data_IF_525553450331
#
_entry.id   IF_525553450331
#
_cell.length_a   1.000
_cell.length_b   1.000
_cell.length_c   1.000
_cell.angle_alpha   90.00
_cell.angle_beta   90.00
_cell.angle_gamma   90.00
#
_symmetry.space_group_name_H-M   'P 1'
#
loop_
_entity.id
_entity.type
_entity.pdbx_description
1 polymer ?
#
# COMPACT_ATOMS: atom_id res chain seq x y z
N UNK A 1 23.97 2.82 7.39
CA UNK A 1 23.75 2.08 8.25
C UNK A 1 22.84 1.92 6.88
N UNK A 2 23.46 0.61 6.32
CA UNK A 2 22.51 0.33 4.85
C UNK A 2 21.32 -0.29 5.30
N UNK A 3 20.77 0.32 4.26
CA UNK A 3 18.71 -0.55 4.31
C UNK A 3 18.79 -1.43 3.96
N UNK A 4 18.47 -2.50 4.91
CA UNK A 4 18.01 -3.87 4.82
C UNK A 4 16.85 -4.19 4.62
N UNK A 5 16.57 -4.49 3.25
CA UNK A 5 15.77 -4.89 2.51
C UNK A 5 15.27 -6.44 3.08
N UNK A 6 13.96 -6.63 3.81
CA UNK A 6 13.38 -7.54 4.50
C UNK A 6 13.33 -8.42 3.55
N UNK A 7 13.94 -9.25 2.95
CA UNK A 7 13.87 -10.16 1.71
C UNK A 7 13.86 -11.71 2.82
N UNK A 8 12.35 -11.92 2.62
CA UNK A 8 12.22 -13.30 3.45
C UNK A 8 12.22 -14.55 2.17
N UNK A 9 13.03 -15.13 2.65
CA UNK A 9 13.65 -16.22 1.89
C UNK A 9 12.35 -17.39 1.80
N UNK A 10 11.54 -17.27 1.25
CA UNK A 10 10.38 -18.68 1.34
C UNK A 10 10.66 -19.21 0.27
N UNK A 11 11.01 -20.50 -0.32
CA UNK A 11 11.09 -21.32 -1.43
C UNK A 11 11.67 -20.61 -2.48
N UNK A 12 12.40 -19.49 -2.84
CA UNK A 12 12.60 -19.10 -3.96
C UNK A 12 12.30 -18.10 -4.41
N UNK A 13 11.17 -17.56 -3.96
CA UNK A 13 9.82 -16.01 -4.20
C UNK A 13 10.75 -14.86 -4.04
N UNK A 14 11.28 -14.21 -4.45
CA UNK A 14 11.29 -12.74 -4.08
C UNK A 14 10.38 -12.10 -3.61
N UNK A 15 9.65 -11.68 -2.46
CA UNK A 15 8.46 -11.25 -2.49
C UNK A 15 8.83 -9.25 -2.32
N UNK A 16 8.69 -8.61 -3.04
CA UNK A 16 8.80 -7.30 -3.14
C UNK A 16 7.80 -6.43 -1.78
N UNK A 17 8.17 -5.92 -1.24
CA UNK A 17 7.22 -5.13 -0.15
C UNK A 17 7.45 -3.62 -0.59
N UNK A 18 6.24 -3.02 -0.94
CA UNK A 18 6.06 -1.50 -1.68
C UNK A 18 5.67 -1.21 -0.31
N UNK A 19 6.01 -0.02 0.70
CA UNK A 19 5.39 0.67 1.60
C UNK A 19 4.92 2.03 0.98
N UNK A 20 3.67 2.23 1.51
CA UNK A 20 3.35 3.41 1.40
C UNK A 20 3.01 4.17 2.38
N UNK A 21 3.62 5.38 2.76
CA UNK A 21 3.55 6.35 3.76
C UNK A 21 2.41 7.27 3.38
N UNK A 22 1.80 7.48 4.55
CA UNK A 22 0.41 8.52 4.51
C UNK A 22 0.93 9.70 5.40
N UNK A 23 1.46 10.28 5.10
CA UNK A 23 1.77 11.69 6.12
C UNK A 23 0.54 12.40 6.78
N UNK A 24 0.34 13.21 7.79
CA UNK A 24 -0.65 13.73 8.25
C UNK A 24 0.50 15.09 8.59
N UNK A 25 0.41 16.04 7.77
CA UNK A 25 1.53 16.82 7.69
C UNK A 25 0.82 17.96 9.12
N UNK A 26 0.17 17.98 9.51
CA UNK A 26 -0.05 18.54 10.63
C UNK A 26 0.02 17.99 11.79
N UNK A 27 0.13 17.48 12.21
CA UNK A 27 0.49 16.55 13.55
C UNK A 27 2.00 15.96 13.75
N UNK A 28 2.44 15.75 12.36
CA UNK A 28 4.24 15.78 12.51
C UNK A 28 5.20 16.84 11.92
N UNK A 29 4.46 17.81 11.24
CA UNK A 29 4.96 19.11 10.64
C UNK A 29 6.61 18.24 9.56
N UNK A 30 7.84 18.90 9.59
CA UNK A 30 8.52 18.64 8.75
C UNK A 30 9.37 17.07 9.48
N UNK A 31 8.78 16.72 10.45
CA UNK A 31 9.77 15.44 11.02
C UNK A 31 9.08 14.63 9.81
N UNK A 32 8.47 14.19 8.79
CA UNK A 32 8.12 13.36 8.31
C UNK A 32 9.38 13.11 7.12
N UNK A 33 10.14 13.99 7.21
CA UNK A 33 11.58 13.98 6.20
C UNK A 33 11.99 12.96 6.95
N UNK A 34 12.49 12.51 8.48
CA UNK A 34 13.28 11.09 8.09
C UNK A 34 12.95 9.91 7.09
N UNK A 35 11.53 9.79 7.05
CA UNK A 35 11.34 8.89 6.04
C UNK A 35 12.25 8.71 4.89
N UNK A 36 13.17 10.04 4.06
CA UNK A 36 14.22 9.77 3.74
C UNK A 36 15.42 8.96 3.61
N UNK A 37 15.63 8.96 4.89
CA UNK A 37 16.67 7.85 5.95
C UNK A 37 15.88 6.21 6.38
N UNK A 38 14.94 5.98 5.39
CA UNK A 38 14.09 4.47 5.74
C UNK A 38 13.38 4.06 4.49
N UNK A 39 13.07 4.83 3.85
CA UNK A 39 12.57 4.68 2.44
C UNK A 39 13.42 3.92 1.19
N UNK A 40 12.45 3.49 0.10
CA UNK A 40 13.11 2.74 -0.58
C UNK A 40 12.62 3.07 -1.99
N UNK A 41 13.30 3.08 -3.45
CA UNK A 41 13.00 4.03 -3.84
C UNK A 41 11.82 3.36 -5.08
N UNK A 42 11.33 2.09 -4.07
CA UNK A 42 10.26 1.51 -4.77
C UNK A 42 8.76 2.13 -3.93
N UNK A 43 8.91 2.78 -2.84
CA UNK A 43 8.12 3.12 -1.54
C UNK A 43 7.69 4.91 -1.93
N UNK A 44 6.37 4.62 -1.87
CA UNK A 44 5.64 6.02 -2.21
C UNK A 44 5.79 7.09 -0.73
N UNK A 45 5.78 8.17 -0.57
CA UNK A 45 4.98 9.39 0.27
C UNK A 45 4.16 10.08 -0.09
N UNK A 46 3.16 9.99 0.13
CA UNK A 46 1.97 11.19 0.28
C UNK A 46 2.31 11.90 1.34
N UNK A 47 1.78 12.87 1.23
CA UNK A 47 1.96 13.99 2.13
C UNK A 47 0.47 14.77 2.44
N UNK A 48 -0.13 14.64 2.84
CA UNK A 48 -1.42 15.26 3.07
C UNK A 48 -1.05 16.56 4.25
N UNK A 49 -1.70 17.60 3.11
CA UNK A 49 -1.63 18.95 4.32
C UNK A 49 -3.13 19.73 3.19
N UNK A 50 -2.96 20.55 4.18
CA UNK A 50 -4.40 22.21 4.18
C UNK A 50 -3.50 23.12 3.91
N UNK A 51 -4.13 24.09 4.12
CA UNK A 51 -3.55 25.79 4.11
C UNK A 51 -3.03 26.19 5.83
N UNK A 52 -3.31 25.34 6.13
CA UNK A 52 -3.34 25.34 7.88
C UNK A 52 -1.86 24.38 8.63
N UNK A 53 -1.48 23.20 7.55
CA UNK A 53 -0.38 23.15 7.98
C UNK A 53 1.15 24.08 8.26
N UNK A 54 1.86 23.42 8.68
CA UNK A 54 2.88 24.12 9.06
C UNK A 54 3.67 24.36 7.55
N UNK A 55 4.58 25.33 7.49
CA UNK A 55 5.45 25.64 6.39
C UNK A 55 6.82 25.15 7.04
N UNK A 56 7.10 24.49 5.79
CA UNK A 56 8.58 23.89 5.73
C UNK A 56 9.30 24.89 5.88
N UNK A 57 10.62 24.64 6.43
CA UNK A 57 11.73 25.80 6.75
C UNK A 57 12.46 25.44 5.42
N UNK A 58 13.47 26.27 4.80
CA UNK A 58 14.48 26.49 3.65
C UNK A 58 15.22 24.81 4.24
N UNK A 59 16.01 24.33 4.85
CA UNK A 59 16.16 23.41 5.31
C UNK A 59 15.93 21.92 4.65
N UNK A 60 14.32 21.96 4.79
CA UNK A 60 13.42 20.95 4.71
C UNK A 60 13.65 21.06 3.25
N UNK A 61 13.24 21.98 2.44
CA UNK A 61 12.84 22.17 1.39
C UNK A 61 14.14 21.60 0.62
N UNK A 62 15.83 22.05 0.83
CA UNK A 62 16.58 21.58 0.25
C UNK A 62 16.69 20.09 0.54
N UNK A 63 16.93 19.47 1.38
CA UNK A 63 17.04 17.86 1.96
C UNK A 63 15.85 17.21 0.79
N UNK A 64 14.47 17.97 0.75
CA UNK A 64 13.46 17.50 -0.17
C UNK A 64 13.89 17.17 -1.71
N UNK A 65 14.48 18.36 -2.08
CA UNK A 65 14.94 18.76 -3.40
C UNK A 65 16.46 17.64 -3.84
N UNK A 66 17.07 17.28 -2.77
CA UNK A 66 18.44 16.47 -3.01
C UNK A 66 18.07 14.88 -2.57
N UNK A 67 16.75 14.55 -2.48
CA UNK A 67 15.91 13.05 -2.36
C UNK A 67 15.42 13.07 -3.60
N UNK A 68 15.69 12.57 -5.04
CA UNK A 68 15.09 12.60 -5.87
C UNK A 68 15.13 11.70 -6.39
N UNK A 69 15.62 10.62 -5.60
CA UNK A 69 15.05 8.90 -5.73
C UNK A 69 13.68 8.48 -5.50
N UNK A 70 13.15 9.11 -4.28
CA UNK A 70 12.22 8.45 -3.67
C UNK A 70 10.65 9.42 -3.93
N UNK A 71 9.57 9.01 -4.65
CA UNK A 71 8.52 9.18 -4.79
C UNK A 71 7.55 9.81 -3.65
N UNK A 72 7.96 11.33 -4.07
CA UNK A 72 6.61 12.12 -3.01
C UNK A 72 6.32 12.89 -3.52
N UNK A 73 4.85 12.47 -3.04
CA UNK A 73 3.61 13.08 -3.81
C UNK A 73 3.29 14.26 -2.38
N UNK A 74 2.53 15.68 -2.52
CA UNK A 74 1.62 16.21 -2.35
C UNK A 74 0.13 16.69 -2.10
N UNK A 75 -0.75 16.36 -1.12
CA UNK A 75 -2.34 16.65 -1.61
C UNK A 75 -3.12 16.90 -0.41
N UNK A 76 -3.32 18.51 -1.55
CA UNK A 76 -4.24 19.47 -0.70
C UNK A 76 -5.13 18.67 -0.61
N UNK A 77 -5.79 18.80 1.11
CA UNK A 77 -6.48 18.41 1.51
C UNK A 77 -7.86 19.66 1.55
N UNK A 78 -9.41 19.24 1.66
CA UNK A 78 -10.39 20.30 1.69
C UNK A 78 -10.12 20.76 3.28
N UNK A 79 -11.05 22.21 3.01
CA UNK A 79 -10.71 22.45 4.53
C UNK A 79 -11.98 22.31 5.54
N UNK A 80 -12.05 21.98 7.07
CA UNK A 80 -12.93 20.93 7.74
C UNK A 80 -12.50 20.32 9.11
N UNK A 81 -13.30 20.20 10.16
CA UNK A 81 -13.19 19.43 11.18
C UNK A 81 -12.49 17.78 10.89
N UNK A 82 -11.40 17.58 10.82
CA UNK A 82 -10.83 16.37 10.99
C UNK A 82 -10.89 15.87 9.48
N UNK A 83 -11.07 17.33 8.49
CA UNK A 83 -11.03 16.51 7.09
C UNK A 83 -9.94 15.96 6.31
N UNK A 84 -8.86 16.70 7.10
CA UNK A 84 -7.04 15.67 6.65
C UNK A 84 -7.71 14.25 7.07
N UNK A 85 -7.80 13.95 7.74
CA UNK A 85 -7.64 12.23 8.63
C UNK A 85 -8.94 11.66 7.96
N UNK A 86 -10.10 12.27 7.41
CA UNK A 86 -11.42 11.51 6.42
C UNK A 86 -10.64 11.36 5.03
N UNK A 87 -10.01 12.18 4.64
CA UNK A 87 -9.08 11.99 3.46
C UNK A 87 -8.23 11.41 3.28
N UNK A 88 -7.11 11.18 4.47
CA UNK A 88 -6.21 10.53 4.17
C UNK A 88 -6.80 8.93 4.33
N UNK A 89 -7.98 8.46 5.45
CA UNK A 89 -8.13 7.55 5.84
C UNK A 89 -8.89 6.84 4.19
N UNK A 90 -9.85 7.66 3.53
CA UNK A 90 -10.42 7.47 2.36
C UNK A 90 -9.46 7.29 1.20
N UNK A 91 -8.33 7.54 1.29
CA UNK A 91 -7.29 7.45 0.03
C UNK A 91 -6.08 6.18 0.32
N UNK A 92 -5.95 5.93 1.62
CA UNK A 92 -5.82 4.90 1.95
C UNK A 92 -6.37 3.52 1.20
N UNK A 93 -8.00 3.79 2.00
CA UNK A 93 -8.59 2.93 1.55
C UNK A 93 -9.18 2.77 -0.46
N UNK A 94 -8.92 3.80 -0.74
CA UNK A 94 -9.27 3.41 -2.35
C UNK A 94 -7.68 3.29 -3.18
N UNK A 95 -6.63 2.84 -2.51
CA UNK A 95 -5.53 2.47 -3.10
C UNK A 95 -5.08 1.44 -2.29
N UNK A 96 -5.95 0.19 -1.08
CA UNK A 96 -5.99 -1.18 -1.27
C UNK A 96 -6.71 -1.77 -2.05
N UNK A 97 -7.96 -0.84 -2.56
CA UNK A 97 -9.11 -2.02 -3.20
C UNK A 97 -8.36 -1.37 -4.79
N UNK A 98 -7.72 -0.82 -5.60
CA UNK A 98 -7.32 -0.40 -6.62
C UNK A 98 -6.01 -1.50 -6.65
N UNK A 99 -5.16 -1.76 -5.74
CA UNK A 99 -4.10 -2.55 -5.98
C UNK A 99 -4.84 -4.40 -5.76
N UNK A 100 -5.85 -4.25 -5.14
CA UNK A 100 -6.67 -5.73 -5.06
C UNK A 100 -6.99 -6.37 -6.48
N UNK A 101 -7.65 -4.90 -7.17
CA UNK A 101 -8.25 -5.30 -8.52
C UNK A 101 -7.28 -5.24 -9.84
N UNK A 102 -6.14 -5.40 -9.38
CA UNK A 102 -4.86 -5.74 -10.82
C UNK A 102 -3.86 -6.76 -10.01
N UNK A 103 -4.42 -7.28 -9.04
CA UNK A 103 -3.69 -8.68 -8.61
C UNK A 103 -4.84 -9.57 -9.23
N UNK A 104 -6.56 -8.94 -9.39
CA UNK A 104 -7.10 -10.75 -10.27
C UNK A 104 -7.15 -10.28 -11.67
N UNK A 105 -7.02 -9.73 -11.94
CA UNK A 105 -7.02 -9.34 -13.94
C UNK A 105 -5.39 -10.18 -14.14
N UNK A 106 -4.39 -10.53 -13.33
CA UNK A 106 -3.24 -10.89 -14.04
C UNK A 106 -3.63 -12.28 -14.00
N UNK A 107 -5.08 -13.52 -13.29
CA UNK A 107 -4.95 -14.80 -13.56
C UNK A 107 -5.79 -15.00 -14.63
N UNK A 108 -6.34 -14.37 -15.61
CA UNK A 108 -7.41 -14.72 -16.22
C UNK A 108 -6.97 -14.63 -18.25
N UNK A 109 -5.33 -14.61 -18.46
CA UNK A 109 -5.39 -14.23 -19.94
C UNK A 109 -4.37 -15.18 -20.04
N UNK A 110 -4.58 -16.79 -19.34
CA UNK A 110 -3.81 -17.54 -19.91
C UNK A 110 -4.91 -19.08 -19.97
N UNK A 111 -6.11 -18.67 -21.28
CA UNK A 111 -6.54 -20.00 -22.23
C UNK A 111 -7.31 -19.31 -23.85
N UNK A 112 -6.73 -19.81 -24.11
CA UNK A 112 -7.30 -20.86 -25.20
C UNK A 112 -7.98 -20.19 -26.61
N UNK A 113 -8.02 -19.67 -27.57
CA UNK A 113 -9.04 -19.18 -28.75
C UNK A 113 -9.09 -20.85 -28.66
N UNK A 114 -10.86 -20.55 -28.70
CA UNK A 114 -11.64 -21.55 -29.81
C UNK A 114 -13.13 -20.73 -30.27
N UNK A 115 -12.82 -21.50 -31.81
CA UNK A 115 -13.94 -21.03 -32.73
C UNK A 115 -15.34 -21.38 -32.06
N UNK A 116 -15.82 -20.20 -32.28
CA UNK A 116 -17.51 -20.07 -32.19
C UNK A 116 -18.42 -21.32 -33.59
N UNK A 117 -18.70 -21.47 -33.16
CA UNK A 117 -19.98 -22.50 -33.53
C UNK A 117 -21.01 -22.81 -32.75
N UNK A 118 -22.03 -22.24 -33.15
CA UNK A 118 -23.57 -22.23 -33.07
C UNK A 118 -24.18 -23.59 -33.25
N UNK A 119 -25.08 -24.19 -32.12
CA UNK A 119 -26.33 -24.58 -32.54
C UNK A 119 -27.01 -25.43 -30.87
N UNK A 120 -28.44 -24.55 -31.07
CA UNK A 120 -29.63 -25.09 -30.48
C UNK A 120 -29.41 -25.74 -29.50
N UNK A 121 -30.46 -25.89 -28.10
CA UNK A 121 -31.06 -26.75 -27.24
C UNK A 121 -31.51 -28.15 -27.73
N UNK A 122 -31.70 -28.98 -26.62
CA UNK A 122 -32.20 -28.87 -25.28
C UNK A 122 -31.48 -30.02 -24.38
N UNK A 123 -31.30 -29.82 -23.00
CA UNK A 123 -31.97 -30.84 -22.05
C UNK A 123 -31.67 -32.04 -22.05
N UNK A 124 -30.84 -33.02 -21.08
CA UNK A 124 -31.59 -34.07 -20.07
C UNK A 124 -29.98 -34.55 -19.07
N UNK A 125 -30.60 -34.34 -17.78
CA UNK A 125 -29.88 -35.14 -16.53
C UNK A 125 -28.46 -36.04 -16.56
N UNK A 126 -28.05 -36.41 -15.54
CA UNK A 126 -27.70 -37.61 -14.91
C UNK A 126 -26.13 -37.78 -15.24
N UNK A 127 -25.13 -38.01 -14.32
CA UNK A 127 -24.07 -38.77 -13.28
C UNK A 127 -23.21 -38.77 -13.77
N UNK A 128 -22.03 -38.51 -12.33
CA UNK A 128 -21.19 -39.53 -12.02
C UNK A 128 -19.71 -38.26 -12.11
N UNK A 129 -19.11 -38.25 -11.10
CA UNK A 129 -18.13 -38.15 -10.76
C UNK A 129 -16.85 -38.67 -11.15
N UNK A 130 -15.89 -38.33 -12.21
CA UNK A 130 -14.56 -38.39 -12.05
C UNK A 130 -13.67 -37.44 -11.18
N UNK A 131 -13.03 -37.62 -10.58
CA UNK A 131 -12.06 -36.98 -10.23
C UNK A 131 -10.71 -37.35 -11.05
N UNK A 132 -10.17 -35.98 -11.98
CA UNK A 132 -8.62 -35.99 -12.58
C UNK A 132 -8.17 -35.29 -11.59
N UNK A 133 -7.29 -35.49 -10.70
CA UNK A 133 -6.16 -34.90 -10.17
C UNK A 133 -5.32 -34.48 -11.12
N UNK A 134 -5.45 -33.11 -12.15
CA UNK A 134 -4.41 -32.34 -12.74
C UNK A 134 -3.49 -31.73 -11.96
N UNK A 135 -2.53 -32.64 -11.47
CA UNK A 135 -1.30 -31.54 -10.96
C UNK A 135 -0.71 -30.81 -12.06
N UNK A 136 -0.87 -29.68 -11.55
CA UNK A 136 -0.40 -27.92 -12.31
C UNK A 136 0.16 -27.90 -11.35
N UNK A 137 1.40 -27.69 -11.71
CA UNK A 137 2.51 -26.91 -11.08
C UNK A 137 2.48 -25.73 -10.90
N UNK A 138 2.11 -24.69 -9.56
CA UNK A 138 1.74 -23.70 -9.00
C UNK A 138 3.22 -23.27 -9.56
N UNK A 139 3.31 -22.35 -10.95
CA UNK A 139 4.20 -20.92 -11.19
C UNK A 139 3.43 -20.02 -10.34
N UNK A 140 3.95 -19.83 -8.95
CA UNK A 140 3.65 -19.29 -7.65
C UNK A 140 3.44 -17.75 -8.38
N UNK A 141 2.62 -16.95 -9.08
CA UNK A 141 2.76 -15.67 -9.01
C UNK A 141 3.46 -15.18 -7.66
N UNK A 142 4.34 -13.82 -7.95
CA UNK A 142 4.92 -13.22 -6.79
C UNK A 142 3.70 -12.18 -6.54
N UNK A 143 3.72 -12.56 -4.90
CA UNK A 143 3.05 -11.56 -4.23
C UNK A 143 3.23 -10.52 -3.74
N UNK A 144 2.80 -9.26 -4.33
CA UNK A 144 3.28 -7.66 -3.82
C UNK A 144 2.23 -7.49 -2.96
N UNK A 145 3.00 -7.59 -1.35
CA UNK A 145 2.42 -7.07 -0.06
C UNK A 145 2.60 -5.60 -0.44
N UNK A 146 1.91 -4.85 -0.25
CA UNK A 146 1.85 -3.69 -0.19
C UNK A 146 1.95 -3.24 1.45
N UNK A 147 2.12 -2.38 1.85
CA UNK A 147 2.20 -2.64 3.39
C UNK A 147 2.01 -0.80 3.44
N UNK A 148 1.12 -0.50 4.36
CA UNK A 148 0.46 0.78 4.15
C UNK A 148 0.47 1.42 5.93
N UNK A 149 1.30 2.84 5.73
CA UNK A 149 1.66 3.11 7.05
C UNK A 149 1.73 4.73 7.70
N UNK A 150 0.31 4.92 7.99
CA UNK A 150 0.15 6.26 8.88
C UNK A 150 1.24 6.95 9.81
N UNK A 151 1.85 8.33 9.05
CA UNK A 151 2.60 8.81 9.78
C UNK A 151 2.06 9.98 10.73
N UNK A 152 1.55 9.88 11.56
CA UNK A 152 0.89 10.72 12.51
C UNK A 152 1.31 10.48 13.98
N UNK A 153 0.99 11.29 14.64
CA UNK A 153 1.13 11.37 16.63
C UNK A 153 -0.32 11.05 16.84
N UNK A 154 -1.52 11.35 15.97
CA UNK A 154 -2.49 11.25 16.79
C UNK A 154 -2.90 9.98 16.90
N UNK A 155 -3.28 9.76 17.98
CA UNK A 155 -3.89 8.23 18.31
C UNK A 155 -5.17 8.07 17.41
N UNK A 156 -5.97 9.12 16.65
CA UNK A 156 -7.61 9.11 16.57
C UNK A 156 -7.48 8.06 15.12
N UNK A 157 -6.11 8.16 14.81
CA UNK A 157 -6.01 6.73 13.45
C UNK A 157 -5.85 5.14 13.75
N UNK A 158 -5.89 5.25 15.46
CA UNK A 158 -5.69 3.74 15.73
C UNK A 158 -7.29 2.86 14.95
N UNK A 159 -8.19 3.60 15.38
CA UNK A 159 -9.56 2.51 15.02
C UNK A 159 -9.30 1.96 13.53
N UNK A 160 -9.38 2.72 12.61
CA UNK A 160 -8.82 3.07 11.26
C UNK A 160 -7.77 1.88 10.96
N UNK A 161 -6.68 2.20 11.67
CA UNK A 161 -5.70 1.09 11.53
C UNK A 161 -5.96 -0.26 11.97
N UNK A 162 -7.07 -0.53 13.03
CA UNK A 162 -7.73 -1.74 13.51
C UNK A 162 -8.13 -2.42 12.65
N UNK A 163 -9.67 -2.09 12.19
CA UNK A 163 -9.94 -1.88 10.84
C UNK A 163 -9.92 -2.83 9.62
N UNK A 164 -8.79 -2.11 9.41
CA UNK A 164 -7.80 -2.26 7.87
C UNK A 164 -6.92 -3.82 8.45
N UNK A 165 -6.61 -4.01 9.65
CA UNK A 165 -5.73 -5.05 10.04
C UNK A 165 -6.89 -6.34 10.15
N UNK A 166 -8.11 -6.25 10.41
CA UNK A 166 -9.16 -7.22 10.71
C UNK A 166 -9.43 -7.58 9.35
N UNK A 167 -9.34 -7.18 8.58
CA UNK A 167 -9.68 -7.16 6.99
C UNK A 167 -8.61 -7.92 6.41
N UNK A 168 -7.49 -8.05 6.69
CA UNK A 168 -6.39 -8.41 6.46
C UNK A 168 -4.67 -8.05 5.82
N UNK A 169 -5.26 -6.21 5.74
CA UNK A 169 -3.95 -5.72 5.15
C UNK A 169 -2.89 -5.24 6.03
N UNK A 170 -1.62 -5.08 5.25
CA UNK A 170 -0.77 -4.88 6.11
C UNK A 170 -0.65 -3.24 6.80
N UNK A 171 -0.99 -2.56 7.79
CA UNK A 171 -1.24 -1.24 8.00
C UNK A 171 -1.01 -1.08 9.28
N UNK A 172 -0.13 -0.05 9.68
CA UNK A 172 -0.08 0.19 10.94
C UNK A 172 0.22 1.84 11.19
N UNK A 173 0.23 2.44 11.84
CA UNK A 173 0.79 4.23 12.57
C UNK A 173 1.75 4.07 13.25
N UNK A 174 2.96 4.96 12.01
CA UNK A 174 4.04 5.55 12.92
C UNK A 174 4.04 7.00 13.62
N UNK A 175 4.89 6.43 14.51
CA UNK A 175 4.46 7.84 16.05
C UNK A 175 5.90 8.11 15.57
N UNK A 176 6.12 9.53 15.25
CA UNK A 176 7.21 10.23 15.00
C UNK A 176 8.01 10.74 16.77
N UNK A 177 7.08 10.81 17.45
CA UNK A 177 7.49 11.47 19.03
C UNK A 177 8.86 10.55 19.62
N UNK A 178 8.62 8.84 19.38
CA UNK A 178 8.73 8.01 20.29
C UNK A 178 10.38 7.66 19.51
N UNK A 179 10.45 8.08 17.90
CA UNK A 179 11.80 7.91 17.44
C UNK A 179 12.84 9.06 18.06
N UNK A 180 12.77 10.36 18.70
CA UNK A 180 13.66 11.19 19.28
C UNK A 180 13.52 10.86 20.85
N UNK A 181 13.16 9.89 21.15
CA UNK A 181 13.61 9.23 22.77
C UNK A 181 14.55 7.93 22.41
N UNK A 182 14.72 7.90 21.51
CA UNK A 182 16.01 6.47 21.11
C UNK A 182 17.22 7.06 20.86
N UNK A 183 17.16 8.19 20.21
CA UNK A 183 18.82 8.45 20.09
C UNK A 183 19.55 9.51 21.25
N UNK A 184 19.13 9.86 22.20
CA UNK A 184 19.25 10.69 23.76
C UNK A 184 20.11 8.81 24.35
#
# INVERSE_FOLDING_TARGET
FSPTHATIPLSGLMVIIIRHFLVDSENVNDNWLMLFDMADEEDEIVVFYTKKSPHMSYMSVIRLMENNSINVRFEECYEGTNALDFQLVSYMGYLMGHNDSLSENTCEHASGNTEIQDNTKPYNDNSSATHIVANTADVSAASCADEYIIMSNDTGYDPAVRFWKDKGFAVRRFNVNFCKQAVQ
#
